data_IF_800538881372
#
_entry.id   IF_800538881372
#
_cell.length_a   1.000
_cell.length_b   1.000
_cell.length_c   1.000
_cell.angle_alpha   90.00
_cell.angle_beta   90.00
_cell.angle_gamma   90.00
#
_symmetry.space_group_name_H-M   'P 1'
#
loop_
_entity.id
_entity.type
_entity.pdbx_description
1 polymer ?
#
# COMPACT_ATOMS: atom_id res chain seq x y z
N UNK A 1 10.90 1.20 -29.48
CA UNK A 1 10.02 1.43 -28.59
C UNK A 1 9.91 -0.33 -28.00
N UNK A 2 10.37 -0.03 -26.81
CA UNK A 2 10.34 -1.03 -25.90
C UNK A 2 8.73 -1.40 -25.66
N UNK A 3 8.30 -2.01 -26.14
CA UNK A 3 6.93 -2.57 -25.87
C UNK A 3 6.46 -3.60 -24.31
N UNK A 4 7.28 -3.11 -23.71
CA UNK A 4 6.99 -3.32 -22.18
C UNK A 4 5.40 -3.93 -22.18
N UNK A 5 5.01 -5.50 -22.21
CA UNK A 5 3.62 -5.79 -21.73
C UNK A 5 3.39 -5.61 -20.09
N UNK A 6 2.10 -5.06 -19.22
CA UNK A 6 2.41 -5.04 -18.36
C UNK A 6 0.80 -5.80 -18.34
N UNK A 7 1.17 -7.54 -17.64
CA UNK A 7 0.26 -8.16 -17.96
C UNK A 7 -1.22 -7.53 -16.80
N UNK A 8 -0.63 -7.54 -15.78
CA UNK A 8 -1.66 -6.74 -14.23
C UNK A 8 -2.56 -6.01 -14.70
N UNK A 9 -1.63 -5.04 -15.31
CA UNK A 9 -2.25 -3.54 -15.81
C UNK A 9 -3.49 -4.23 -16.83
N UNK A 10 -3.12 -5.15 -17.78
CA UNK A 10 -4.23 -5.10 -18.75
C UNK A 10 -5.15 -6.15 -18.18
N UNK A 11 -5.09 -7.35 -17.56
CA UNK A 11 -6.26 -7.73 -16.42
C UNK A 11 -6.87 -6.66 -15.70
N UNK A 12 -5.96 -5.92 -15.28
CA UNK A 12 -7.12 -5.22 -14.27
C UNK A 12 -8.08 -4.20 -14.95
N UNK A 13 -7.66 -3.38 -16.29
CA UNK A 13 -8.39 -2.82 -17.50
C UNK A 13 -9.31 -3.60 -18.21
N UNK A 14 -9.32 -4.74 -18.20
CA UNK A 14 -10.42 -5.71 -18.73
C UNK A 14 -11.31 -6.08 -17.86
N UNK A 15 -10.78 -6.35 -16.10
CA UNK A 15 -11.78 -6.45 -14.87
C UNK A 15 -12.90 -5.25 -15.29
N UNK A 16 -12.29 -4.03 -15.32
CA UNK A 16 -13.20 -2.71 -14.89
C UNK A 16 -14.07 -2.63 -16.09
N UNK A 17 -13.45 -3.18 -17.42
CA UNK A 17 -14.33 -3.18 -18.08
C UNK A 17 -15.46 -3.96 -18.35
N UNK A 18 -15.14 -5.46 -17.98
CA UNK A 18 -16.12 -6.37 -17.29
C UNK A 18 -17.23 -5.91 -16.83
N UNK A 19 -17.35 -5.56 -15.67
CA UNK A 19 -17.96 -4.84 -14.69
C UNK A 19 -18.49 -2.95 -14.85
N UNK A 20 -17.90 -2.51 -16.23
CA UNK A 20 -18.30 -1.16 -16.51
C UNK A 20 -18.16 -0.49 -15.19
N UNK A 21 -17.47 -0.25 -15.07
CA UNK A 21 -16.59 0.24 -13.78
C UNK A 21 -16.27 1.79 -14.04
N UNK A 22 -16.64 2.61 -13.67
CA UNK A 22 -15.96 4.09 -13.98
C UNK A 22 -14.89 4.25 -13.33
N UNK A 23 -13.58 4.29 -13.95
CA UNK A 23 -12.56 4.72 -13.05
C UNK A 23 -11.55 6.09 -14.30
N UNK A 24 -10.34 6.26 -12.97
CA UNK A 24 -9.94 7.47 -13.34
C UNK A 24 -8.58 7.39 -13.51
N UNK A 25 -7.76 6.68 -14.20
CA UNK A 25 -6.53 6.74 -14.30
C UNK A 25 -5.68 7.84 -14.42
N UNK A 26 -4.33 7.70 -13.59
CA UNK A 26 -3.14 9.04 -13.44
C UNK A 26 -2.19 8.53 -13.53
N UNK A 27 -1.34 9.18 -14.94
CA UNK A 27 0.63 8.80 -14.60
C UNK A 27 0.81 9.90 -13.80
N UNK A 28 1.86 9.07 -13.39
CA UNK A 28 3.05 9.96 -12.60
C UNK A 28 4.13 9.16 -12.61
N UNK A 29 5.25 10.14 -11.93
CA UNK A 29 6.87 9.60 -11.98
C UNK A 29 6.78 8.44 -10.55
N UNK A 30 7.60 7.81 -10.97
CA UNK A 30 7.60 6.82 -9.70
C UNK A 30 8.50 7.40 -8.51
N UNK A 31 7.48 7.28 -7.56
CA UNK A 31 7.88 7.40 -6.29
C UNK A 31 7.79 6.29 -4.88
N UNK A 32 8.73 5.93 -4.50
CA UNK A 32 8.45 4.60 -3.68
C UNK A 32 7.98 5.17 -1.89
N UNK A 33 7.62 6.87 -1.44
CA UNK A 33 7.06 7.30 -0.30
C UNK A 33 5.33 7.21 0.05
N UNK A 34 4.92 6.89 0.86
CA UNK A 34 3.26 7.05 0.78
C UNK A 34 2.90 8.11 0.42
N UNK A 35 3.86 9.11 1.49
CA UNK A 35 3.46 10.76 1.38
C UNK A 35 4.00 10.86 0.45
N UNK A 36 4.60 11.41 -0.36
CA UNK A 36 4.72 11.87 -1.42
C UNK A 36 3.75 11.60 -2.89
N UNK A 37 3.92 9.89 -2.84
CA UNK A 37 3.25 9.52 -4.24
C UNK A 37 1.65 10.29 -3.79
N UNK A 38 0.94 10.07 -2.76
CA UNK A 38 -0.39 10.58 -2.17
C UNK A 38 -0.22 12.44 -2.64
N UNK A 39 0.69 12.89 -2.58
CA UNK A 39 0.53 14.34 -3.02
C UNK A 39 0.79 14.41 -4.45
N UNK A 40 1.78 13.70 -4.93
CA UNK A 40 1.35 13.25 -6.35
C UNK A 40 0.45 13.31 -7.13
N UNK A 41 -0.41 12.33 -6.35
CA UNK A 41 -2.36 12.06 -6.92
C UNK A 41 -2.86 12.62 -6.28
N UNK A 42 -3.20 13.64 -5.73
CA UNK A 42 -3.64 14.32 -5.15
C UNK A 42 -4.81 13.64 -4.31
N UNK A 43 -4.52 12.85 -3.50
CA UNK A 43 -5.39 11.67 -2.76
C UNK A 43 -4.95 11.96 -1.29
N UNK A 44 -5.93 11.63 -0.57
CA UNK A 44 -5.32 11.22 1.03
C UNK A 44 -4.84 9.76 1.40
N UNK A 45 -3.81 9.69 2.34
CA UNK A 45 -3.51 8.57 2.42
C UNK A 45 -4.17 7.42 2.51
N UNK A 46 -5.22 7.64 3.29
CA UNK A 46 -6.51 6.70 3.88
C UNK A 46 -7.08 6.25 2.71
N UNK A 47 -6.83 7.24 1.56
CA UNK A 47 -7.69 6.62 -0.17
C UNK A 47 -6.98 5.84 -0.69
N UNK A 48 -5.59 5.65 -0.54
CA UNK A 48 -4.74 4.43 -1.06
C UNK A 48 -4.87 3.13 -0.42
N UNK A 49 -5.41 2.19 -1.44
CA UNK A 49 -5.54 0.97 -1.29
C UNK A 49 -3.88 0.15 -1.17
N UNK A 50 -3.38 0.10 -0.43
CA UNK A 50 -1.48 -0.43 -0.53
C UNK A 50 -1.82 -2.15 -0.43
N UNK A 51 -1.67 -3.14 -0.95
CA UNK A 51 -1.82 -4.57 -1.76
C UNK A 51 -0.02 -4.81 -1.51
N UNK A 52 0.04 -5.51 -0.54
CA UNK A 52 1.11 -6.22 -0.02
C UNK A 52 0.77 -8.29 -0.10
N UNK A 53 1.88 -8.87 -0.74
CA UNK A 53 1.66 -10.45 -0.16
C UNK A 53 2.36 -11.08 0.96
N UNK A 54 1.38 -11.57 1.70
CA UNK A 54 1.92 -12.14 2.78
C UNK A 54 2.67 -13.93 2.73
N UNK A 55 3.32 -14.72 3.24
CA UNK A 55 3.42 -16.17 2.82
C UNK A 55 2.90 -16.38 4.68
N UNK A 56 2.14 -17.51 4.66
CA UNK A 56 1.44 -18.11 5.42
C UNK A 56 1.61 -19.54 5.73
N UNK A 57 2.94 -19.91 6.82
CA UNK A 57 2.76 -21.57 6.74
C UNK A 57 1.51 -22.29 7.97
N UNK A 58 1.21 -22.94 7.71
CA UNK A 58 0.83 -23.84 8.52
C UNK A 58 1.06 -25.78 8.28
N UNK A 59 1.04 -26.26 9.42
CA UNK A 59 1.31 -27.84 9.64
C UNK A 59 1.20 -28.43 8.41
N UNK A 60 -0.05 -28.62 7.40
CA UNK A 60 -0.17 -28.68 6.31
C UNK A 60 -0.06 -27.96 4.86
N UNK A 61 1.10 -27.28 5.02
CA UNK A 61 1.43 -26.55 3.77
C UNK A 61 1.40 -25.31 3.67
N UNK A 62 1.21 -24.33 2.72
CA UNK A 62 1.83 -23.06 2.48
C UNK A 62 0.68 -22.78 1.70
N UNK A 63 0.31 -21.19 2.64
CA UNK A 63 -1.07 -20.09 1.71
C UNK A 63 0.01 -18.85 1.33
N UNK A 64 -1.16 -18.17 0.13
CA UNK A 64 -0.42 -16.80 -0.12
C UNK A 64 -1.73 -16.05 0.28
N UNK A 65 -1.59 -14.82 1.01
CA UNK A 65 -2.71 -13.58 1.07
C UNK A 65 -2.08 -12.87 0.33
N UNK A 66 -3.21 -11.95 -0.68
CA UNK A 66 -2.92 -10.59 -1.01
C UNK A 66 -3.49 -9.95 -0.04
N UNK A 67 -2.62 -8.69 1.25
CA UNK A 67 -3.58 -7.58 2.26
C UNK A 67 -3.51 -6.82 1.55
N UNK A 68 -4.81 -5.89 1.72
CA UNK A 68 -5.32 -4.85 1.35
C UNK A 68 -5.59 -3.78 2.72
N UNK A 69 -5.04 -2.67 2.62
CA UNK A 69 -5.36 -1.66 3.67
C UNK A 69 -5.30 -0.57 3.20
N UNK A 70 -5.58 0.96 3.50
CA UNK A 70 -5.32 1.72 3.81
C UNK A 70 -3.78 2.11 3.80
N UNK A 71 -3.20 3.17 2.96
CA UNK A 71 -1.47 3.75 2.85
C UNK A 71 -1.34 4.45 4.09
N UNK A 72 -2.77 4.77 5.24
CA UNK A 72 -2.07 5.56 6.33
C UNK A 72 -2.00 4.21 7.24
N UNK A 73 -1.99 3.53 6.76
CA UNK A 73 -1.91 2.26 8.22
C UNK A 73 -0.65 0.78 7.73
N UNK A 74 -0.27 0.12 8.61
CA UNK A 74 0.68 -1.15 8.78
C UNK A 74 0.02 -2.26 8.92
N UNK A 75 -0.06 -3.57 7.98
CA UNK A 75 0.10 -4.47 8.37
C UNK A 75 0.02 -5.14 9.87
N UNK A 76 -0.62 -5.69 10.19
CA UNK A 76 -0.52 -6.27 11.98
C UNK A 76 -0.19 -7.86 11.53
N UNK A 77 1.01 -8.23 11.19
CA UNK A 77 1.00 -10.02 10.71
C UNK A 77 0.52 -10.64 12.13
N UNK A 78 0.66 -10.43 13.27
CA UNK A 78 0.45 -11.14 14.54
C UNK A 78 -1.10 -11.32 14.52
N UNK A 79 -1.73 -10.34 13.89
CA UNK A 79 -3.39 -10.67 13.98
C UNK A 79 -3.84 -11.35 12.87
N UNK A 80 -3.24 -10.73 11.66
CA UNK A 80 -3.54 -12.30 11.13
C UNK A 80 -3.25 -13.42 11.03
N UNK A 81 -1.78 -14.34 12.01
CA UNK A 81 -1.46 -14.91 12.04
C UNK A 81 -2.71 -15.74 13.02
N UNK A 82 -2.81 -15.46 14.20
CA UNK A 82 -3.79 -15.55 15.32
C UNK A 82 -4.89 -15.88 14.41
N UNK A 83 -5.70 -14.79 13.74
CA UNK A 83 -6.78 -15.46 13.17
C UNK A 83 -6.96 -17.02 12.05
N UNK A 84 -5.86 -16.65 11.38
CA UNK A 84 -5.54 -17.98 10.35
C UNK A 84 -5.00 -19.42 11.64
N UNK A 85 -5.10 -18.93 12.38
CA UNK A 85 -4.04 -20.23 13.23
C UNK A 85 -2.68 -20.89 12.74
N UNK A 86 -2.19 -19.69 11.65
CA UNK A 86 -0.75 -20.19 11.30
C UNK A 86 0.13 -20.74 12.51
N UNK A 87 1.42 -20.96 11.76
CA UNK A 87 2.52 -21.54 12.49
C UNK A 87 3.34 -20.41 12.71
N UNK A 88 3.49 -19.93 10.85
CA UNK A 88 4.25 -18.71 10.78
C UNK A 88 4.14 -17.73 10.04
N UNK A 89 4.11 -16.89 9.96
CA UNK A 89 3.44 -15.99 8.40
C UNK A 89 5.17 -14.73 8.74
N UNK A 90 4.99 -14.35 7.12
CA UNK A 90 5.94 -13.08 6.80
C UNK A 90 5.22 -12.45 5.10
N UNK A 91 6.08 -11.62 5.31
CA UNK A 91 6.18 -10.84 3.96
C UNK A 91 6.57 -12.27 2.82
N UNK A 92 6.02 -11.82 1.67
CA UNK A 92 6.42 -13.18 0.47
C UNK A 92 7.53 -12.09 0.14
N UNK A 93 8.38 -13.34 -0.24
CA UNK A 93 9.93 -12.72 -0.65
C UNK A 93 9.73 -12.17 -2.08
N UNK A 94 10.16 -11.41 -2.74
CA UNK A 94 10.13 -10.71 -4.23
C UNK A 94 9.88 -11.59 -5.11
N UNK A 95 10.25 -12.65 -5.57
CA UNK A 95 10.47 -13.87 -6.52
C UNK A 95 8.70 -14.13 -6.45
N UNK A 96 8.29 -14.70 -5.12
CA UNK A 96 7.39 -15.19 -4.69
C UNK A 96 6.00 -14.14 -4.94
N UNK A 97 6.44 -13.03 -4.80
CA UNK A 97 5.54 -11.85 -5.12
C UNK A 97 5.09 -11.90 -5.99
N UNK A 98 6.32 -11.48 -7.01
CA UNK A 98 6.35 -11.43 -8.69
C UNK A 98 5.65 -12.26 -9.29
N UNK A 99 6.01 -13.78 -8.77
CA UNK A 99 5.21 -14.82 -9.69
C UNK A 99 3.79 -14.87 -9.52
N UNK A 100 3.04 -14.38 -7.93
CA UNK A 100 1.94 -14.49 -7.95
C UNK A 100 1.24 -13.48 -8.67
N UNK A 101 1.64 -12.03 -8.86
CA UNK A 101 1.08 -10.67 -9.14
C UNK A 101 1.16 -10.69 -10.54
N UNK A 102 2.58 -10.77 -11.09
CA UNK A 102 3.31 -10.13 -12.01
C UNK A 102 3.76 -9.01 -11.80
N UNK A 103 3.47 -8.18 -10.75
CA UNK A 103 4.14 -7.12 -10.74
C UNK A 103 5.37 -6.87 -9.95
N UNK A 104 6.08 -5.78 -10.04
CA UNK A 104 7.15 -5.30 -9.21
C UNK A 104 6.78 -4.76 -7.46
N UNK A 105 7.13 -4.81 -6.51
CA UNK A 105 7.34 -4.39 -5.32
C UNK A 105 6.60 -2.67 -5.64
N UNK A 106 5.45 -2.62 -4.73
CA UNK A 106 4.62 -1.45 -4.86
C UNK A 106 3.85 -1.37 -6.11
N UNK A 107 3.55 -2.13 -7.00
CA UNK A 107 3.00 -2.00 -8.05
C UNK A 107 1.80 -2.97 -8.41
N UNK A 108 1.47 -3.58 -7.04
CA UNK A 108 0.57 -4.70 -7.21
C UNK A 108 -0.51 -3.97 -7.01
N UNK A 109 -1.82 -4.44 -7.48
CA UNK A 109 -3.07 -3.49 -7.07
C UNK A 109 -3.88 -4.25 -6.65
N UNK A 110 -4.93 -3.76 -5.36
CA UNK A 110 -5.94 -4.47 -4.43
C UNK A 110 -6.94 -5.53 -5.26
N UNK A 111 -6.48 -6.05 -6.29
CA UNK A 111 -6.98 -7.11 -7.11
C UNK A 111 -6.11 -8.64 -6.99
N UNK A 112 -6.22 -9.91 -6.77
CA UNK A 112 -5.92 -10.97 -7.41
C UNK A 112 -6.33 -11.77 -8.68
N UNK A 113 -5.62 -11.93 -9.32
CA UNK A 113 -5.68 -12.68 -10.58
C UNK A 113 -5.06 -14.16 -10.89
N UNK A 114 -4.83 -14.36 -9.41
CA UNK A 114 -4.21 -15.64 -9.13
C UNK A 114 -4.92 -16.67 -8.45
N UNK A 115 -5.39 -17.23 -8.32
CA UNK A 115 -6.32 -18.47 -7.57
C UNK A 115 -5.25 -18.88 -6.53
N UNK A 116 -4.29 -18.97 -6.25
CA UNK A 116 -3.41 -19.27 -5.33
C UNK A 116 -3.33 -17.93 -4.09
N UNK A 117 -3.59 -17.07 -4.68
CA UNK A 117 -3.41 -16.01 -3.87
C UNK A 117 -4.82 -15.52 -3.37
N UNK A 118 -5.24 -15.87 -1.88
CA UNK A 118 -6.79 -15.54 -1.27
C UNK A 118 -6.36 -13.38 -1.25
N UNK A 119 -7.32 -13.19 -0.70
CA UNK A 119 -7.42 -11.69 -0.35
C UNK A 119 -7.74 -11.52 1.22
N UNK A 120 -7.22 -11.31 1.77
CA UNK A 120 -7.62 -10.34 2.99
C UNK A 120 -7.84 -9.14 2.69
N UNK A 121 -9.21 -8.03 3.04
CA UNK A 121 -9.17 -6.77 3.34
C UNK A 121 -9.57 -6.36 4.97
N UNK A 122 -8.88 -4.91 5.01
CA UNK A 122 -9.14 -4.47 6.01
C UNK A 122 -10.49 -3.35 5.65
N UNK A 123 -11.47 -3.80 6.57
CA UNK A 123 -12.67 -2.92 6.58
C UNK A 123 -12.53 -1.06 6.77
N UNK A 124 -11.41 -0.78 7.26
CA UNK A 124 -11.37 0.56 7.35
C UNK A 124 -10.82 1.32 6.35
N UNK A 125 -10.56 0.41 5.04
CA UNK A 125 -11.01 0.81 2.96
C UNK A 125 -12.08 0.94 3.29
N UNK A 126 -12.68 0.92 3.93
CA UNK A 126 -14.51 0.95 3.37
C UNK A 126 -15.00 2.29 3.92
N UNK A 127 -14.61 3.08 4.75
CA UNK A 127 -14.28 4.33 5.18
C UNK A 127 -14.70 5.38 4.34
N UNK A 128 -13.77 4.95 3.02
CA UNK A 128 -13.54 5.57 1.79
C UNK A 128 -14.73 5.76 0.54
N UNK A 129 -15.04 6.77 0.16
CA UNK A 129 -16.09 6.92 -1.39
C UNK A 129 -15.23 6.10 -2.36
N UNK A 130 -13.79 6.88 -2.26
CA UNK A 130 -12.96 6.72 -3.90
C UNK A 130 -11.59 6.10 -3.09
N UNK A 131 -11.01 5.25 -3.69
CA UNK A 131 -9.33 4.72 -3.43
C UNK A 131 -9.02 4.50 -4.71
N UNK A 132 -7.83 5.09 -4.58
CA UNK A 132 -6.82 4.66 -5.19
C UNK A 132 -5.47 3.69 -5.36
N UNK A 133 -4.62 3.01 -6.56
CA UNK A 133 -3.95 2.31 -6.13
C UNK A 133 -3.05 2.12 -7.23
N UNK A 134 -1.99 1.55 -7.33
CA UNK A 134 -0.93 1.53 -8.34
C UNK A 134 -1.29 0.19 -9.32
N UNK A 135 -1.81 -0.10 -10.27
CA UNK A 135 -2.39 -0.73 -11.43
C UNK A 135 -1.52 -1.44 -12.34
N UNK A 136 -0.57 -2.58 -10.97
CA UNK A 136 0.50 -3.44 -11.48
C UNK A 136 1.27 -2.92 -12.73
N UNK A 137 2.13 -1.22 -12.58
CA UNK A 137 2.96 -0.66 -12.86
C UNK A 137 2.92 0.74 -11.32
N UNK A 138 4.27 1.45 -11.90
CA UNK A 138 4.85 2.41 -10.63
C UNK A 138 4.35 3.42 -11.40
N UNK A 139 4.44 3.57 -12.37
CA UNK A 139 3.58 4.59 -13.09
C UNK A 139 2.35 5.18 -13.18
N UNK A 140 1.75 4.46 -13.02
CA UNK A 140 0.12 4.38 -13.60
C UNK A 140 -0.93 3.95 -12.04
N UNK A 141 -1.79 5.04 -11.35
CA UNK A 141 -2.60 4.66 -11.03
C UNK A 141 -3.94 4.98 -11.14
N UNK A 142 -4.95 3.77 -10.75
CA UNK A 142 -6.28 4.42 -10.73
C UNK A 142 -7.54 4.26 -9.72
N UNK A 143 -8.11 5.40 -9.68
CA UNK A 143 -9.37 5.79 -9.12
C UNK A 143 -10.40 4.92 -9.27
N UNK A 144 -10.87 4.20 -8.56
CA UNK A 144 -12.90 3.74 -9.05
C UNK A 144 -13.39 3.71 -7.38
N UNK A 145 -14.63 3.79 -7.44
CA UNK A 145 -15.88 4.21 -6.42
C UNK A 145 -15.53 2.92 -5.14
N UNK A 146 -15.54 2.91 -4.33
CA UNK A 146 -15.30 2.08 -3.14
C UNK A 146 -16.19 0.90 -3.55
N UNK A 147 -17.98 1.23 -3.72
CA UNK A 147 -18.73 0.40 -4.21
C UNK A 147 -18.43 -0.99 -5.11
N UNK A 148 -18.13 0.05 -6.58
CA UNK A 148 -17.32 -0.50 -7.24
C UNK A 148 -16.53 -1.95 -7.48
N UNK A 149 -15.73 -1.43 -6.55
CA UNK A 149 -14.73 -2.54 -5.89
C UNK A 149 -15.07 -3.57 -4.93
N UNK A 150 -15.83 -3.64 -4.42
CA UNK A 150 -16.48 -4.19 -3.37
C UNK A 150 -17.92 -4.95 -4.35
N UNK A 151 -18.23 -4.66 -5.06
CA UNK A 151 -19.12 -5.42 -5.92
C UNK A 151 -18.44 -6.89 -6.62
N UNK A 152 -17.18 -6.09 -7.29
CA UNK A 152 -16.38 -6.49 -8.30
C UNK A 152 -15.79 -7.76 -7.34
N UNK A 153 -15.09 -7.60 -5.76
CA UNK A 153 -14.93 -8.74 -5.26
C UNK A 153 -15.82 -9.99 -5.13
N UNK A 154 -16.53 -9.21 -4.34
CA UNK A 154 -17.93 -10.30 -4.19
C UNK A 154 -18.36 -11.42 -5.54
N UNK A 155 -18.16 -10.58 -6.60
CA UNK A 155 -18.72 -11.27 -7.74
C UNK A 155 -17.60 -12.33 -8.61
N UNK A 156 -16.03 -11.61 -8.41
CA UNK A 156 -15.04 -12.36 -8.78
C UNK A 156 -14.25 -13.54 -7.72
N UNK A 157 -14.80 -13.46 -6.34
CA UNK A 157 -14.16 -14.48 -5.10
C UNK A 157 -14.60 -14.57 -4.62
N UNK A 158 -15.48 -15.69 -5.33
CA UNK A 158 -16.79 -16.78 -4.69
C UNK A 158 -16.30 -17.81 -4.11
N UNK A 159 -14.84 -18.53 -4.70
CA UNK A 159 -14.27 -19.51 -4.39
C UNK A 159 -13.35 -19.56 -4.12
N UNK A 160 -12.44 -19.56 -5.66
CA UNK A 160 -11.12 -19.28 -5.42
C UNK A 160 -10.69 -17.65 -6.47
N UNK A 161 -9.91 -17.18 -5.75
CA UNK A 161 -9.26 -16.90 -4.47
C UNK A 161 -10.48 -16.54 -3.93
N UNK A 162 -10.00 -17.04 -2.10
CA UNK A 162 -11.40 -16.58 -0.73
C UNK A 162 -10.82 -15.37 -0.71
N UNK A 163 -11.92 -14.54 -0.78
CA UNK A 163 -12.19 -13.20 0.12
C UNK A 163 -12.42 -13.18 1.92
N UNK A 164 -11.65 -12.52 2.45
CA UNK A 164 -11.62 -12.33 3.60
C UNK A 164 -11.74 -10.95 4.47
N UNK A 165 -12.67 -10.37 5.34
CA UNK A 165 -12.46 -9.51 5.64
C UNK A 165 -12.35 -9.35 7.35
N UNK A 166 -11.00 -8.47 7.49
CA UNK A 166 -10.41 -8.72 8.76
C UNK A 166 -9.90 -7.39 9.07
N UNK A 167 -10.39 -6.72 10.02
CA UNK A 167 -9.09 -5.90 10.74
C UNK A 167 -7.65 -6.24 11.19
N UNK A 168 -6.78 -5.85 9.87
CA UNK A 168 -5.12 -6.55 9.95
C UNK A 168 -4.30 -5.18 10.36
N UNK A 169 -4.85 -4.13 10.65
CA UNK A 169 -3.92 -2.77 10.34
C UNK A 169 -4.03 -2.54 11.66
N UNK A 170 -3.14 -1.58 11.82
CA UNK A 170 -2.88 -0.41 12.76
C UNK A 170 -2.40 0.72 12.06
N UNK A 171 -2.72 2.05 12.65
CA UNK A 171 -2.97 3.13 12.44
C UNK A 171 -1.08 3.69 12.14
N UNK A 172 -0.57 4.04 11.28
CA UNK A 172 0.94 4.36 10.94
C UNK A 172 1.07 5.86 12.31
N UNK A 173 0.94 5.46 13.58
CA UNK A 173 1.06 6.60 14.66
C UNK A 173 2.95 7.02 14.20
N UNK A 174 2.92 7.93 13.25
CA UNK A 174 4.71 8.60 13.30
C UNK A 174 4.91 8.96 14.94
N UNK A 175 4.70 7.81 15.69
CA UNK A 175 6.28 8.03 16.52
C UNK A 175 7.62 8.99 15.80
N UNK A 176 7.69 9.96 16.04
CA UNK A 176 9.32 10.14 16.02
C UNK A 176 9.85 9.35 16.47
N UNK A 177 10.30 8.29 16.11
CA UNK A 177 11.50 7.35 16.26
C UNK A 177 12.72 8.61 16.45
N UNK A 178 13.59 8.92 17.41
CA UNK A 178 14.51 9.38 17.70
C UNK A 178 15.14 10.28 16.75
N UNK A 179 14.92 11.10 15.88
CA UNK A 179 16.23 11.89 15.45
C UNK A 179 17.37 11.44 16.21
N UNK A 180 18.57 11.14 15.64
CA UNK A 180 19.76 10.51 15.67
C UNK A 180 19.57 11.61 16.91
N UNK A 181 20.63 11.75 18.39
CA UNK A 181 20.91 12.56 19.14
C UNK A 181 22.11 13.60 18.74
N UNK A 182 23.15 12.77 18.22
CA UNK A 182 24.07 13.75 17.73
C UNK A 182 23.25 14.59 16.61
N UNK A 183 22.17 14.25 15.86
CA UNK A 183 22.05 15.72 15.05
C UNK A 183 20.92 16.79 15.31
N UNK A 184 20.01 16.16 16.16
CA UNK A 184 19.47 17.36 17.04
C UNK A 184 20.29 18.18 18.06
N UNK A 185 21.42 17.77 18.62
CA UNK A 185 22.43 18.70 18.93
C UNK A 185 22.74 19.17 18.22
N UNK A 186 23.58 19.22 17.18
CA UNK A 186 24.11 19.99 16.16
C UNK A 186 23.09 20.73 15.38
N UNK A 187 22.18 20.55 15.29
CA UNK A 187 20.71 21.80 15.39
C UNK A 187 20.50 22.64 16.36
N UNK A 188 20.56 22.20 17.01
CA UNK A 188 20.18 23.31 18.63
C UNK A 188 21.85 24.00 18.36
N UNK A 189 22.46 23.63 18.60
CA UNK A 189 23.78 24.16 18.40
C UNK A 189 23.92 25.19 17.37
N UNK A 190 24.02 25.18 15.92
CA UNK A 190 23.03 25.65 14.77
C UNK A 190 22.30 27.08 14.81
N UNK A 191 21.42 26.80 16.29
CA UNK A 191 20.07 27.80 16.30
C UNK A 191 20.80 28.86 17.28
N UNK A 192 21.19 28.45 18.60
CA UNK A 192 22.50 29.14 19.35
C UNK A 192 22.91 30.04 18.76
N UNK A 193 23.94 29.44 17.89
CA UNK A 193 25.19 30.60 16.99
C UNK A 193 24.14 31.29 16.45
N UNK A 194 23.67 31.13 15.53
CA UNK A 194 22.52 31.81 14.66
C UNK A 194 21.65 33.08 15.97
N UNK A 195 21.43 32.89 17.09
CA UNK A 195 20.66 33.49 17.72
C UNK A 195 21.83 34.64 18.66
N UNK A 196 23.00 34.13 18.69
CA UNK A 196 24.17 34.47 19.21
C UNK A 196 24.72 35.87 18.18
N UNK A 197 24.82 35.54 16.36
CA UNK A 197 25.01 36.64 15.75
C UNK A 197 23.92 37.28 15.60
N UNK A 198 22.87 37.09 15.74
CA UNK A 198 21.81 37.97 15.75
C UNK A 198 21.86 39.39 16.50
N UNK A 199 21.55 39.13 17.90
CA UNK A 199 22.30 40.09 19.25
C UNK A 199 23.56 40.79 19.28
N UNK A 200 24.64 40.28 18.16
CA UNK A 200 25.65 40.96 18.25
C UNK A 200 25.46 42.28 16.87
N UNK A 201 24.94 41.70 16.27
CA UNK A 201 24.24 42.93 15.17
C UNK A 201 23.74 44.14 15.07
N UNK A 202 22.36 43.77 16.61
CA UNK A 202 21.57 44.84 17.57
C UNK A 202 22.16 45.98 17.79
N UNK A 203 23.65 45.48 18.72
CA UNK A 203 24.49 46.25 19.42
C UNK A 203 25.71 47.21 18.87
N UNK A 204 25.73 46.85 17.54
CA UNK A 204 26.65 48.04 17.03
C UNK A 204 26.03 48.82 15.88
N UNK A 205 24.90 49.69 16.23
CA UNK A 205 24.17 51.29 15.54
C UNK A 205 23.69 52.08 16.52
#
# INVERSE_FOLDING_TARGET
MNNTTYTTYEALKNLLNKHRVTYREVEHALEGRSDQIAEIRGNRKEQAAEAMVIDVSFQQGHKYYLTVLPGSNKVNLELIRTFLKADKISFAKTKVMKRLTNCDSGAVPPFSFNKDLNVIIDPELYKNEEIVFNAGRLDRSIYIFLKDYRRILESEYQENPILIELSISQVETNFFEDSDPQQSMLEQDKLESKMIISNKNEQTK
#
